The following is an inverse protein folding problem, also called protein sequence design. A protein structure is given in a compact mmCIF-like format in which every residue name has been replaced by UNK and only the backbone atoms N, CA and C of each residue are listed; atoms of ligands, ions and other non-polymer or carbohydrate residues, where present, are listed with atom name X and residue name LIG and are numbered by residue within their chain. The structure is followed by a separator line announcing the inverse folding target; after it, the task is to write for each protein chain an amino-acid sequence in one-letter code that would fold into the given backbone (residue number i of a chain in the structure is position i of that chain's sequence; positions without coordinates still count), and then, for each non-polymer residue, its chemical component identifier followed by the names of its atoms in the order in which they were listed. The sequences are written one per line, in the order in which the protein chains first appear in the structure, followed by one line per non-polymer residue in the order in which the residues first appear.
data_IF_795056566335
#
_entry.id   IF_795056566335
#
_cell.length_a   1.000
_cell.length_b   1.000
_cell.length_c   1.000
_cell.angle_alpha   90.00
_cell.angle_beta   90.00
_cell.angle_gamma   90.00
#
_symmetry.space_group_name_H-M   'P 1'
#
loop_
_entity.id
_entity.type
_entity.pdbx_description
1 polymer ?
#
# COMPACT_ATOMS: atom_id res chain seq x y z
N UNK A 1 3.86 -13.03 -0.58
CA UNK A 1 2.95 -12.18 -1.18
C UNK A 1 3.28 -10.52 0.15
N UNK A 2 3.41 -9.61 -0.64
CA UNK A 2 3.17 -7.98 -0.22
C UNK A 2 1.97 -7.47 -0.05
N UNK A 3 1.91 -6.16 0.04
CA UNK A 3 0.85 -5.39 0.39
C UNK A 3 1.77 -3.87 0.22
N UNK A 4 1.08 -3.22 -0.04
CA UNK A 4 1.92 -1.62 -0.35
C UNK A 4 0.30 -0.77 -0.08
N UNK A 5 0.73 -0.04 1.37
CA UNK A 5 -0.22 1.48 1.38
C UNK A 5 0.32 2.93 0.61
N UNK A 6 -0.70 3.07 -0.14
CA UNK A 6 -0.34 4.57 -0.74
C UNK A 6 -1.00 5.28 -0.24
N UNK A 7 -0.28 6.32 0.26
CA UNK A 7 -1.24 7.60 0.95
C UNK A 7 -1.61 8.72 -0.25
N UNK A 8 -1.03 8.44 -1.67
CA UNK A 8 -1.29 9.74 -2.61
C UNK A 8 -1.42 9.11 -4.21
N UNK A 9 -0.08 9.40 -4.39
CA UNK A 9 0.41 8.70 -5.54
C UNK A 9 1.71 7.89 -5.71
N UNK A 10 1.80 6.67 -6.72
CA UNK A 10 2.88 5.60 -6.73
C UNK A 10 4.31 6.41 -7.10
N UNK A 11 5.63 6.00 -6.89
CA UNK A 11 6.64 6.88 -7.29
C UNK A 11 6.29 8.41 -7.63
N UNK A 12 6.06 9.32 -6.86
CA UNK A 12 5.71 10.82 -6.88
C UNK A 12 7.27 11.37 -6.93
N UNK A 13 7.29 12.00 -8.44
CA UNK A 13 8.56 12.48 -9.43
C UNK A 13 9.03 12.07 -10.87
N UNK A 14 8.53 10.84 -10.62
CA UNK A 14 8.06 10.12 -12.04
C UNK A 14 6.90 10.51 -12.91
N UNK A 15 7.39 10.57 -14.03
CA UNK A 15 5.82 10.27 -14.93
C UNK A 15 4.80 9.15 -14.38
N UNK A 16 3.60 10.01 -14.54
CA UNK A 16 2.83 9.23 -13.33
C UNK A 16 1.92 8.12 -14.69
N UNK A 17 2.11 8.43 -15.85
CA UNK A 17 1.48 7.03 -16.66
C UNK A 17 2.76 5.73 -16.45
N UNK A 18 3.95 6.15 -16.42
CA UNK A 18 4.82 4.77 -16.60
C UNK A 18 5.04 4.53 -14.99
N UNK A 19 4.81 5.54 -13.52
CA UNK A 19 3.93 4.80 -12.55
C UNK A 19 2.97 3.51 -12.15
N UNK A 20 1.79 4.05 -13.07
CA UNK A 20 0.81 2.95 -13.23
C UNK A 20 0.60 1.87 -14.04
N UNK A 21 2.18 1.64 -15.17
CA UNK A 21 2.52 0.42 -15.77
C UNK A 21 3.11 -0.15 -14.69
N UNK A 22 3.83 0.54 -13.92
CA UNK A 22 4.28 -0.96 -12.86
C UNK A 22 3.78 -0.84 -12.04
N UNK A 23 3.01 -0.92 -11.31
CA UNK A 23 1.80 -0.74 -9.94
C UNK A 23 0.91 -1.54 -11.00
N UNK A 24 0.76 -2.02 -12.02
CA UNK A 24 -0.23 -2.76 -12.57
C UNK A 24 0.28 -3.89 -12.92
N UNK A 25 1.94 -3.98 -13.14
CA UNK A 25 2.13 -5.14 -13.42
C UNK A 25 3.02 -6.00 -11.94
N UNK A 26 3.18 -4.88 -11.37
CA UNK A 26 2.86 -5.76 -9.69
C UNK A 26 1.96 -6.53 -9.11
N UNK A 27 0.42 -5.70 -9.34
CA UNK A 27 -0.79 -6.08 -9.14
C UNK A 27 -0.96 -7.42 -9.86
N UNK A 28 -0.15 -7.86 -11.02
CA UNK A 28 -0.46 -9.10 -11.75
C UNK A 28 0.01 -9.79 -11.05
N UNK A 29 1.00 -9.60 -10.37
CA UNK A 29 2.52 -10.47 -10.14
C UNK A 29 1.70 -10.88 -8.88
N UNK A 30 0.89 -10.25 -8.03
CA UNK A 30 -0.11 -10.47 -6.87
C UNK A 30 0.24 -9.50 -5.86
N UNK A 31 1.25 -8.69 -6.21
CA UNK A 31 1.61 -7.62 -4.79
C UNK A 31 -0.03 -7.01 -4.87
N UNK A 32 -0.22 -6.72 -3.35
CA UNK A 32 -1.73 -5.66 -3.36
C UNK A 32 -1.53 -4.65 -3.10
N UNK A 33 -2.34 -3.72 -3.74
CA UNK A 33 -2.31 -1.85 -3.25
C UNK A 33 -3.70 -1.41 -2.56
N UNK A 34 -3.19 -0.86 -1.61
CA UNK A 34 -4.29 -0.07 -0.99
C UNK A 34 -3.91 1.12 -1.23
N UNK A 35 -5.11 1.77 -2.22
CA UNK A 35 -4.89 3.65 -2.46
C UNK A 35 -5.17 4.10 -1.09
N UNK A 36 -4.74 5.29 -1.10
CA UNK A 36 -5.36 6.67 -0.16
C UNK A 36 -5.49 6.17 0.92
N UNK A 37 -4.68 5.46 1.66
CA UNK A 37 -4.74 4.68 3.16
C UNK A 37 -3.43 5.64 4.04
N UNK A 38 -3.70 5.47 5.50
CA UNK A 38 -2.68 6.45 6.14
C UNK A 38 -2.68 5.19 7.46
N UNK A 39 -1.56 4.51 7.59
CA UNK A 39 -1.18 3.86 8.75
C UNK A 39 -1.49 4.75 10.18
N UNK A 40 -2.30 3.69 10.97
CA UNK A 40 -2.95 4.69 12.24
C UNK A 40 -1.70 3.88 13.25
N UNK A 41 -1.21 2.38 13.35
CA UNK A 41 -0.82 2.14 14.61
C UNK A 41 -0.47 0.52 14.30
N UNK A 42 0.66 0.11 14.44
CA UNK A 42 0.97 -1.35 14.39
C UNK A 42 1.43 -1.92 16.08
N UNK A 43 1.32 -2.54 16.15
CA UNK A 43 0.93 -3.65 17.80
C UNK A 43 1.65 -5.23 17.49
N UNK A 44 2.53 -5.67 17.94
CA UNK A 44 2.97 -6.87 18.00
C UNK A 44 1.69 -7.97 19.24
N UNK A 45 1.54 -9.03 18.47
CA UNK A 45 0.73 -9.86 19.05
C UNK A 45 1.31 -10.88 19.76
N UNK A 46 0.37 -11.48 21.28
CA UNK A 46 0.79 -12.68 21.50
C UNK A 46 1.59 -13.53 21.01
N UNK A 47 1.17 -13.61 19.87
CA UNK A 47 1.54 -14.99 18.78
C UNK A 47 3.01 -14.74 18.19
N UNK A 48 3.34 -12.83 18.15
CA UNK A 48 4.71 -13.07 17.67
C UNK A 48 4.09 -11.60 16.33
N UNK A 49 2.93 -11.71 15.76
CA UNK A 49 3.00 -11.37 14.53
C UNK A 49 2.20 -9.86 15.12
N UNK A 50 2.93 -9.24 13.83
CA UNK A 50 1.57 -7.61 13.25
C UNK A 50 0.54 -7.29 13.18
N UNK A 51 -0.08 -6.77 13.85
CA UNK A 51 -1.38 -6.21 13.60
C UNK A 51 -0.95 -4.78 12.98
N UNK A 52 -1.41 -4.21 12.10
CA UNK A 52 -1.28 -2.73 11.38
C UNK A 52 -2.82 -2.31 11.55
N UNK A 53 -2.91 -1.23 11.80
CA UNK A 53 -4.20 -0.73 11.56
C UNK A 53 -3.82 0.46 10.72
N UNK A 54 -4.79 0.99 10.15
CA UNK A 54 -5.04 1.54 8.66
C UNK A 54 -6.25 2.56 8.25
N UNK A 55 -6.13 3.55 7.92
CA UNK A 55 -7.35 4.57 7.76
C UNK A 55 -7.82 5.04 6.05
N UNK A 56 -8.32 4.27 4.99
CA UNK A 56 -9.01 5.14 4.00
C UNK A 56 -9.47 6.30 4.07
N UNK A 57 -8.65 7.43 3.25
CA UNK A 57 -8.84 8.93 3.85
C UNK A 57 -10.06 9.14 2.43
N UNK A 58 -10.58 8.72 2.10
CA UNK A 58 -11.18 8.60 1.00
C UNK A 58 -13.03 8.31 1.37
N UNK A 59 -13.25 7.88 2.57
CA UNK A 59 -14.45 7.66 3.39
C UNK A 59 -14.91 9.17 4.14
#
# INVERSE_FOLDING_TARGET
PATVLVRSVPLRGFDQQMARAVTAEMEEKGVKFHHRCVPLSVEKLENGQLKARWSNTET
#
